data_IF_230457562124
#
_entry.id   IF_230457562124
#
_cell.length_a   1.000
_cell.length_b   1.000
_cell.length_c   1.000
_cell.angle_alpha   90.00
_cell.angle_beta   90.00
_cell.angle_gamma   90.00
#
_symmetry.space_group_name_H-M   'P 1'
#
loop_
_entity.id
_entity.type
_entity.pdbx_description
1 polymer ?
#
# COMPACT_ATOMS: atom_id res chain seq x y z
N UNK A 1 9.49 -25.10 0.02
CA UNK A 1 8.19 -24.50 -0.43
C UNK A 1 8.81 -24.45 -2.04
N UNK A 2 7.90 -24.30 -2.87
CA UNK A 2 8.16 -24.27 -4.33
C UNK A 2 8.19 -23.04 -4.28
N UNK A 3 9.37 -22.37 -5.00
CA UNK A 3 9.58 -21.20 -5.46
C UNK A 3 9.57 -20.92 -6.67
N UNK A 4 9.17 -21.63 -7.73
CA UNK A 4 8.96 -21.64 -8.71
C UNK A 4 7.55 -21.17 -9.22
N UNK A 5 6.40 -21.38 -8.36
CA UNK A 5 4.97 -20.90 -8.67
C UNK A 5 4.67 -20.08 -8.69
N UNK A 6 4.01 -19.01 -9.10
CA UNK A 6 3.32 -17.77 -9.11
C UNK A 6 2.75 -17.78 -7.69
N UNK A 7 3.22 -16.73 -7.74
CA UNK A 7 3.06 -16.28 -5.81
C UNK A 7 2.66 -15.08 -5.67
N UNK A 8 1.31 -14.93 -4.92
CA UNK A 8 1.31 -13.36 -4.38
C UNK A 8 1.29 -12.80 -2.98
N UNK A 9 2.25 -11.77 -2.51
CA UNK A 9 2.50 -11.73 -1.19
C UNK A 9 1.27 -10.91 -0.80
N UNK A 10 1.12 -10.09 0.19
CA UNK A 10 0.48 -9.03 0.88
C UNK A 10 0.88 -8.65 2.43
N UNK A 11 0.84 -7.61 2.48
CA UNK A 11 1.37 -6.62 3.18
C UNK A 11 0.50 -5.44 3.55
N UNK A 12 -0.48 -6.35 4.50
CA UNK A 12 -1.83 -5.20 5.10
C UNK A 12 -1.31 -5.08 6.28
N UNK A 13 -0.87 -3.46 6.22
CA UNK A 13 -0.34 -2.47 7.43
C UNK A 13 0.43 -3.51 8.09
N UNK A 14 1.83 -3.39 7.38
CA UNK A 14 2.79 -4.40 8.17
C UNK A 14 3.78 -3.72 7.97
N UNK A 15 4.43 -3.19 6.93
CA UNK A 15 6.08 -2.92 6.31
C UNK A 15 6.04 -1.77 7.02
N UNK A 16 5.06 -0.81 7.21
CA UNK A 16 4.68 0.45 8.03
C UNK A 16 5.78 0.26 9.52
N UNK A 17 5.33 -0.45 10.49
CA UNK A 17 5.85 -1.04 11.50
C UNK A 17 7.59 -1.43 11.57
N UNK A 18 8.58 -1.92 10.15
CA UNK A 18 9.65 -1.71 10.19
C UNK A 18 10.52 -1.01 9.89
N UNK A 19 11.72 -0.92 10.21
CA UNK A 19 12.68 0.00 9.71
C UNK A 19 12.72 0.19 7.75
N UNK A 20 12.84 1.16 7.16
CA UNK A 20 12.95 1.08 5.22
C UNK A 20 13.99 -0.19 5.18
N UNK A 21 15.00 -0.09 6.01
CA UNK A 21 16.00 -1.39 5.66
C UNK A 21 15.96 -2.41 5.77
N UNK A 22 14.89 -2.87 6.80
CA UNK A 22 14.44 -4.00 7.24
C UNK A 22 13.00 -4.34 5.98
N UNK A 23 12.38 -3.66 5.70
CA UNK A 23 11.28 -3.62 5.21
C UNK A 23 11.82 -3.40 3.44
N UNK A 24 12.79 -3.22 3.21
CA UNK A 24 13.31 -3.66 1.91
C UNK A 24 13.83 -4.25 1.57
N UNK A 25 14.80 -4.90 2.76
CA UNK A 25 15.59 -6.21 2.96
C UNK A 25 14.38 -7.46 2.42
N UNK A 26 13.02 -7.33 3.12
CA UNK A 26 12.10 -7.97 2.64
C UNK A 26 11.90 -8.13 1.49
N UNK A 27 11.06 -6.83 0.78
CA UNK A 27 10.26 -6.88 -0.55
C UNK A 27 11.73 -7.33 -1.37
N UNK A 28 12.84 -6.89 -1.21
CA UNK A 28 14.02 -7.60 -1.93
C UNK A 28 14.11 -9.24 -1.82
N UNK A 29 14.18 -9.60 -1.25
CA UNK A 29 14.20 -10.97 -0.72
C UNK A 29 12.77 -11.63 -1.65
N UNK A 30 11.91 -11.53 -1.74
CA UNK A 30 10.84 -11.85 -2.36
C UNK A 30 11.34 -11.71 -3.90
N UNK A 31 11.53 -10.63 -4.64
CA UNK A 31 11.92 -10.54 -5.67
C UNK A 31 12.99 -11.13 -6.44
N UNK A 32 13.93 -11.60 -5.17
CA UNK A 32 15.25 -12.59 -5.53
C UNK A 32 14.68 -14.09 -5.69
N UNK A 33 13.83 -14.28 -4.67
CA UNK A 33 12.95 -15.79 -4.63
C UNK A 33 11.84 -16.17 -5.25
N UNK A 34 11.41 -15.24 -5.73
CA UNK A 34 10.30 -15.64 -6.90
C UNK A 34 10.17 -15.24 -8.23
N UNK A 35 10.62 -15.69 -8.83
CA UNK A 35 10.67 -15.56 -10.49
C UNK A 35 9.57 -14.92 -11.36
N UNK A 36 8.18 -15.49 -10.40
CA UNK A 36 6.89 -14.87 -10.67
C UNK A 36 6.41 -14.60 -10.02
N UNK A 37 6.03 -13.32 -9.16
CA UNK A 37 5.01 -13.26 -8.30
C UNK A 37 4.72 -11.37 -8.37
N UNK A 38 3.89 -11.19 -7.46
CA UNK A 38 3.20 -10.26 -7.48
C UNK A 38 3.18 -9.61 -5.89
N UNK A 39 3.31 -8.40 -5.35
CA UNK A 39 2.92 -8.35 -4.33
C UNK A 39 2.57 -7.14 -4.12
N UNK A 40 1.42 -7.13 -3.01
CA UNK A 40 0.64 -5.95 -2.86
C UNK A 40 0.49 -5.48 -1.38
N UNK A 41 1.39 -4.01 -0.90
CA UNK A 41 1.01 -3.39 -0.02
C UNK A 41 -0.24 -2.51 0.15
N UNK A 42 -0.52 -2.57 1.57
CA UNK A 42 -1.54 -1.20 1.79
C UNK A 42 -1.21 -1.17 2.95
N UNK A 43 -0.79 0.50 2.89
CA UNK A 43 -0.35 1.39 4.20
C UNK A 43 -0.25 2.87 4.25
N UNK A 44 -0.07 3.41 4.80
CA UNK A 44 0.03 5.05 4.47
C UNK A 44 0.69 5.71 3.68
N UNK A 45 -0.04 6.27 3.41
CA UNK A 45 0.97 7.71 1.96
C UNK A 45 0.73 9.16 2.74
N UNK A 46 1.21 10.04 2.12
CA UNK A 46 1.10 11.26 1.92
C UNK A 46 1.54 12.12 3.43
N UNK A 47 2.65 11.20 4.11
CA UNK A 47 2.39 11.23 5.68
C UNK A 47 3.49 12.20 5.92
N UNK A 48 4.03 13.41 5.21
CA UNK A 48 4.69 14.71 5.44
C UNK A 48 3.77 15.96 6.04
N UNK A 49 2.48 16.07 5.82
CA UNK A 49 1.55 17.10 5.65
C UNK A 49 0.99 17.21 7.48
N UNK A 50 0.51 18.28 7.51
CA UNK A 50 -0.10 18.06 8.97
C UNK A 50 -1.11 17.00 9.43
N UNK A 51 -1.92 16.66 8.94
CA UNK A 51 -2.96 15.09 8.74
C UNK A 51 -2.00 14.36 9.34
N UNK A 52 -0.59 13.47 8.20
CA UNK A 52 -0.01 12.55 8.50
C UNK A 52 0.97 12.81 10.08
N UNK A 53 1.38 14.37 10.00
CA UNK A 53 1.87 14.29 11.60
C UNK A 53 1.15 14.52 12.87
N UNK A 54 0.10 14.71 12.50
CA UNK A 54 -1.07 14.26 13.60
C UNK A 54 -1.14 12.99 13.91
N UNK A 55 -1.30 12.00 12.70
CA UNK A 55 -1.65 10.50 12.93
C UNK A 55 -0.26 9.60 13.30
N UNK A 56 0.98 10.22 13.21
CA UNK A 56 1.90 9.65 13.58
C UNK A 56 1.26 9.74 15.10
N UNK A 57 1.62 11.73 15.92
CA UNK A 57 1.42 11.67 17.08
C UNK A 57 0.54 11.19 17.87
N UNK A 58 -0.57 10.31 17.31
CA UNK A 58 -1.59 10.00 18.04
C UNK A 58 -1.11 8.53 18.15
N UNK A 59 -0.62 8.02 16.99
CA UNK A 59 -0.26 6.51 17.20
C UNK A 59 0.96 5.87 18.15
N UNK A 60 1.87 7.23 18.26
CA UNK A 60 2.92 6.88 19.09
C UNK A 60 2.25 7.64 20.83
N UNK A 61 1.52 8.29 20.61
CA UNK A 61 0.67 7.79 21.60
C UNK A 61 0.27 6.47 22.69
N UNK A 62 -0.17 6.15 21.86
CA UNK A 62 -0.57 4.10 21.98
C UNK A 62 0.60 3.78 21.92
N UNK A 63 1.93 3.92 22.01
CA UNK A 63 2.97 3.27 21.87
C UNK A 63 2.94 2.72 20.61
N UNK A 64 2.49 2.83 19.88
CA UNK A 64 2.60 2.28 18.27
C UNK A 64 3.38 2.96 17.66
N UNK A 65 5.32 2.44 17.32
CA UNK A 65 5.66 3.31 16.44
C UNK A 65 5.78 2.98 14.53
N UNK A 66 5.66 3.74 13.96
CA UNK A 66 5.94 3.67 12.82
C UNK A 66 7.04 4.18 12.32
N UNK A 67 7.85 2.73 12.47
CA UNK A 67 9.10 2.92 11.83
C UNK A 67 9.82 2.91 10.79
N UNK A 68 8.40 2.74 10.06
CA UNK A 68 9.10 2.94 8.14
C UNK A 68 8.00 4.24 7.87
N UNK A 69 7.82 4.85 8.64
CA UNK A 69 7.23 6.68 7.98
C UNK A 69 7.54 6.81 7.29
N UNK A 70 9.04 7.37 6.81
CA UNK A 70 9.93 7.87 6.53
C UNK A 70 9.40 7.51 4.91
N UNK A 71 9.43 6.21 4.35
CA UNK A 71 8.90 5.98 3.11
C UNK A 71 7.78 5.81 2.72
N UNK A 72 6.60 6.57 3.41
CA UNK A 72 5.04 6.50 3.36
C UNK A 72 4.78 8.29 2.63
N UNK A 73 5.93 8.84 1.72
CA UNK A 73 6.14 10.23 1.45
C UNK A 73 4.98 10.42 0.71
N UNK A 74 5.17 10.06 -0.30
CA UNK A 74 4.20 9.74 -1.59
C UNK A 74 3.62 8.49 -2.46
N UNK A 75 2.78 8.47 -3.48
CA UNK A 75 2.60 7.25 -3.89
C UNK A 75 3.73 7.38 -4.90
N UNK A 76 4.56 7.48 -6.01
CA UNK A 76 6.34 7.53 -6.28
C UNK A 76 7.00 7.14 -5.15
N UNK A 77 7.03 7.54 -4.44
CA UNK A 77 7.98 6.97 -2.91
C UNK A 77 7.89 5.33 -2.42
N UNK A 78 5.98 4.69 -2.50
CA UNK A 78 6.02 3.48 -2.22
C UNK A 78 5.82 3.23 -3.80
N UNK A 79 5.92 3.45 -4.68
CA UNK A 79 6.39 2.55 -5.99
C UNK A 79 7.86 2.57 -6.57
N UNK A 80 8.68 3.39 -6.05
CA UNK A 80 10.51 3.10 -6.28
C UNK A 80 10.47 2.42 -5.18
N UNK A 81 9.93 2.41 -3.97
CA UNK A 81 10.27 1.31 -2.56
C UNK A 81 10.53 -0.19 -3.60
N UNK A 82 9.38 -0.64 -4.61
CA UNK A 82 9.70 -1.77 -4.97
C UNK A 82 10.47 -1.99 -6.22
N UNK A 83 10.06 -0.91 -7.25
CA UNK A 83 11.18 -0.64 -8.56
C UNK A 83 12.40 -0.84 -8.08
N UNK A 84 13.05 -0.36 -6.99
CA UNK A 84 14.47 -0.67 -6.80
C UNK A 84 14.79 -1.48 -5.61
N UNK A 85 13.94 -2.08 -5.60
CA UNK A 85 14.13 -3.93 -4.81
C UNK A 85 14.04 -5.05 -5.78
N UNK A 86 14.04 -4.59 -6.89
CA UNK A 86 14.12 -5.83 -7.94
C UNK A 86 12.72 -6.15 -8.51
N UNK A 87 11.79 -5.49 -8.20
CA UNK A 87 10.83 -5.71 -9.06
C UNK A 87 10.36 -5.44 -10.63
N UNK A 88 9.52 -5.58 -11.24
CA UNK A 88 9.95 -5.26 -12.65
C UNK A 88 8.86 -4.06 -12.81
N UNK A 89 7.49 -3.71 -12.23
CA UNK A 89 6.51 -2.87 -12.47
C UNK A 89 6.22 -3.07 -11.07
N UNK A 90 5.56 -1.86 -10.75
CA UNK A 90 4.74 -1.30 -9.06
C UNK A 90 3.73 0.03 -9.89
N UNK A 91 2.66 -0.12 -9.50
CA UNK A 91 1.54 1.07 -9.21
C UNK A 91 1.13 1.09 -8.16
N UNK A 92 0.25 2.25 -7.60
CA UNK A 92 -0.22 2.50 -6.22
C UNK A 92 -1.40 4.14 -6.67
N UNK A 93 -2.73 3.54 -5.96
CA UNK A 93 -3.35 4.51 -6.07
C UNK A 93 -3.67 4.62 -4.18
N UNK A 94 -4.33 6.03 -4.31
CA UNK A 94 -4.69 6.42 -2.82
C UNK A 94 -5.94 5.77 -2.73
N UNK A 95 -6.66 5.84 -1.30
CA UNK A 95 -7.91 5.07 -1.20
C UNK A 95 -9.03 6.27 -1.33
N UNK A 96 -9.12 7.11 -1.64
CA UNK A 96 -9.48 7.97 -2.31
C UNK A 96 -9.89 8.03 -3.53
N UNK A 97 -8.92 7.40 -4.64
CA UNK A 97 -9.04 6.94 -5.60
C UNK A 97 -9.75 5.84 -5.39
N UNK A 98 -9.55 4.80 -4.89
CA UNK A 98 -10.20 3.52 -4.85
C UNK A 98 -11.57 3.69 -4.39
N UNK A 99 -11.77 4.25 -3.01
CA UNK A 99 -13.35 4.51 -3.39
C UNK A 99 -14.41 5.40 -4.22
N UNK A 100 -13.77 6.45 -5.12
CA UNK A 100 -13.90 7.01 -6.08
C UNK A 100 -14.76 6.14 -7.24
N UNK A 101 -13.71 4.86 -7.07
CA UNK A 101 -13.63 4.16 -8.55
C UNK A 101 -15.15 2.71 -7.70
N UNK A 102 -15.41 3.08 -6.79
CA UNK A 102 -16.52 1.96 -6.02
C UNK A 102 -17.40 1.90 -7.58
N UNK A 103 -18.30 0.79 -7.70
CA UNK A 103 -19.92 0.57 -7.98
C UNK A 103 -20.94 1.53 -7.48
N UNK A 104 -21.63 2.00 -7.55
CA UNK A 104 -22.17 3.45 -7.52
C UNK A 104 -23.24 2.24 -6.16
N UNK A 105 -23.52 1.26 -6.61
CA UNK A 105 -24.31 0.27 -5.47
C UNK A 105 -23.93 0.04 -4.76
N UNK A 106 -22.25 -0.05 -4.31
CA UNK A 106 -21.55 -0.66 -3.61
C UNK A 106 -21.55 0.69 -2.94
N UNK A 107 -21.32 1.87 -3.11
CA UNK A 107 -20.97 3.48 -2.47
C UNK A 107 -22.23 3.51 -1.55
N UNK A 108 -23.66 3.62 -2.42
CA UNK A 108 -24.52 3.77 -1.93
C UNK A 108 -25.32 3.02 -1.01
N UNK A 109 -24.91 1.25 -1.02
CA UNK A 109 -25.09 -0.11 0.25
C UNK A 109 -24.09 0.52 1.32
N UNK A 110 -23.08 0.88 1.57
CA UNK A 110 -22.04 1.34 2.45
C UNK A 110 -22.27 2.26 3.71
N UNK A 111 -22.81 3.67 2.41
CA UNK A 111 -23.44 4.77 2.84
C UNK A 111 -24.70 5.07 3.75
N UNK A 112 -25.12 3.60 3.80
CA UNK A 112 -26.68 3.52 4.35
C UNK A 112 -26.68 2.88 5.52
N UNK A 113 -25.30 2.36 6.02
CA UNK A 113 -24.87 1.42 6.93
C UNK A 113 -25.03 2.51 7.96
N UNK A 114 -24.04 3.55 7.85
CA UNK A 114 -24.15 4.73 9.02
C UNK A 114 -24.14 6.02 8.37
N UNK A 115 -24.57 7.15 9.28
CA UNK A 115 -25.11 8.17 8.80
C UNK A 115 -23.29 8.73 9.48
N UNK A 116 -22.75 9.43 7.96
CA UNK A 116 -21.27 10.17 8.37
C UNK A 116 -22.12 11.61 7.90
N UNK A 117 -21.83 12.44 8.83
CA UNK A 117 -21.69 14.23 8.81
C UNK A 117 -20.43 15.07 8.68
N UNK A 118 -19.63 14.03 8.50
CA UNK A 118 -17.78 14.54 8.34
C UNK A 118 -17.69 14.19 7.17
N UNK A 119 -17.69 14.23 6.13
CA UNK A 119 -17.28 13.79 5.12
C UNK A 119 -15.49 14.16 4.45
N UNK A 120 -15.48 15.29 5.19
CA UNK A 120 -14.13 15.46 4.63
C UNK A 120 -12.92 15.14 5.52
N UNK A 121 -13.25 14.09 6.76
CA UNK A 121 -12.45 13.78 7.70
C UNK A 121 -12.34 12.45 7.01
N UNK A 122 -13.47 11.60 6.78
CA UNK A 122 -12.88 10.27 5.64
C UNK A 122 -11.87 10.59 4.30
N UNK A 123 -12.26 11.37 3.23
CA UNK A 123 -11.62 12.14 2.08
C UNK A 123 -10.10 12.18 2.58
N UNK A 124 -9.81 13.21 4.02
CA UNK A 124 -8.39 13.19 4.53
C UNK A 124 -7.95 11.83 4.80
N UNK A 125 -8.80 10.72 5.90
CA UNK A 125 -8.58 9.52 6.22
C UNK A 125 -7.92 8.86 5.00
N UNK A 126 -8.64 9.10 3.84
CA UNK A 126 -8.56 7.57 2.70
C UNK A 126 -7.45 8.38 1.24
N UNK A 127 -7.13 9.64 1.61
CA UNK A 127 -6.12 10.05 1.11
C UNK A 127 -5.14 10.04 1.85
N UNK A 128 -4.66 9.52 3.15
CA UNK A 128 -3.47 9.34 3.79
C UNK A 128 -3.28 7.57 3.89
N UNK A 129 -4.01 7.02 3.00
CA UNK A 129 -3.93 5.53 2.92
C UNK A 129 -3.61 4.81 1.52
N UNK A 130 -2.77 4.13 0.71
CA UNK A 130 -2.62 3.97 -0.22
C UNK A 130 -2.54 2.26 -0.75
N UNK A 131 -2.88 1.55 -1.44
CA UNK A 131 -2.79 0.58 -2.05
C UNK A 131 -1.53 0.16 -2.93
N UNK A 132 -1.15 -0.47 -2.53
CA UNK A 132 0.38 -0.17 -4.34
C UNK A 132 0.74 -1.91 -4.40
N UNK A 133 0.80 -1.86 -5.71
CA UNK A 133 1.05 -3.30 -6.35
C UNK A 133 2.08 -3.38 -7.01
N UNK A 134 3.26 -4.17 -6.68
CA UNK A 134 4.21 -5.18 -7.94
C UNK A 134 4.38 -6.21 -8.52
N UNK A 135 4.81 -6.00 -9.69
CA UNK A 135 5.04 -7.67 -10.53
C UNK A 135 6.07 -7.88 -10.58
N UNK A 136 6.61 -9.28 -10.74
CA UNK A 136 7.29 -9.52 -11.53
C UNK A 136 7.27 -11.03 -11.99
N UNK A 137 7.44 -11.19 -13.37
CA UNK A 137 6.31 -12.14 -14.51
C UNK A 137 7.60 -12.49 -15.50
N UNK A 138 8.75 -13.41 -14.76
CA UNK A 138 9.29 -14.68 -15.64
C UNK A 138 8.26 -15.58 -16.80
N UNK A 139 7.50 -15.91 -16.40
CA UNK A 139 6.36 -16.81 -17.21
C UNK A 139 5.58 -15.98 -17.79
N UNK A 140 5.48 -14.92 -17.96
CA UNK A 140 4.92 -13.95 -18.89
C UNK A 140 3.48 -14.43 -18.84
N UNK A 141 2.81 -14.55 -17.23
CA UNK A 141 1.41 -14.24 -17.20
C UNK A 141 0.52 -13.26 -17.45
N UNK A 142 1.37 -12.29 -17.77
CA UNK A 142 0.42 -10.56 -17.99
C UNK A 142 0.17 -10.31 -16.77
N UNK A 143 1.22 -10.40 -15.35
CA UNK A 143 0.68 -9.71 -14.29
C UNK A 143 0.67 -8.30 -14.08
N UNK A 144 1.21 -7.67 -15.60
CA UNK A 144 1.38 -6.23 -15.16
C UNK A 144 0.52 -5.71 -16.17
N UNK A 145 -0.73 -6.59 -16.84
CA UNK A 145 -2.02 -5.94 -17.30
C UNK A 145 -3.05 -5.81 -15.83
N UNK A 146 -2.84 -6.65 -14.59
CA UNK A 146 -3.84 -6.30 -13.19
C UNK A 146 -3.61 -5.19 -13.05
N UNK A 147 -4.80 -4.48 -12.80
CA UNK A 147 -4.99 -3.01 -12.06
C UNK A 147 -6.09 -2.78 -11.45
N UNK A 148 -6.48 -2.08 -10.50
CA UNK A 148 -7.52 -1.61 -9.51
C UNK A 148 -8.05 -0.28 -9.88
#
# INVERSE_FOLDING_TARGET
MSTDLPTLFMAECVLVYMTPEQSSKLVRWVADTFPTAMFVNYEQVNMEDRFGQVMVENLQRRQCNLAGVEVCRSLESQKERFLQSGWDSADALDMMTVYSALPQADVTRIERLEFLDEKELLQQLLQHYCICWASKDRLRLGLSQIAF
#
